data_IF_248648316856
#
_entry.id   IF_248648316856
#
_cell.length_a   1.000
_cell.length_b   1.000
_cell.length_c   1.000
_cell.angle_alpha   90.00
_cell.angle_beta   90.00
_cell.angle_gamma   90.00
#
_symmetry.space_group_name_H-M   'P 1'
#
loop_
_entity.id
_entity.type
_entity.pdbx_description
1 polymer ?
#
# COMPACT_ATOMS: atom_id res chain seq x y z
N UNK A 1 -8.12 30.87 -10.72
CA UNK A 1 -8.92 31.14 -9.65
C UNK A 1 -9.65 30.02 -9.01
N UNK A 2 -9.77 30.24 -7.55
CA UNK A 2 -10.09 28.93 -6.68
C UNK A 2 -11.95 30.19 -6.82
N UNK A 3 -12.61 28.77 -6.56
CA UNK A 3 -14.17 29.40 -6.42
C UNK A 3 -14.57 28.69 -5.52
N UNK A 4 -15.67 29.01 -4.61
CA UNK A 4 -16.48 28.38 -3.72
C UNK A 4 -17.54 27.47 -4.08
N UNK A 5 -17.51 26.53 -3.87
CA UNK A 5 -19.02 25.55 -4.69
C UNK A 5 -19.96 25.88 -3.89
N UNK A 6 -21.14 25.89 -4.75
CA UNK A 6 -23.10 26.72 -4.20
C UNK A 6 -23.11 25.48 -2.87
N UNK A 7 -22.82 24.44 -3.17
CA UNK A 7 -23.09 23.50 -2.04
C UNK A 7 -21.91 23.46 -0.79
N UNK A 8 -21.32 24.34 -1.18
CA UNK A 8 -20.04 24.19 0.20
C UNK A 8 -20.36 25.80 1.05
N UNK A 9 -21.33 26.92 0.26
CA UNK A 9 -20.95 28.18 0.88
C UNK A 9 -21.52 28.01 1.98
N UNK A 10 -22.54 27.10 2.60
CA UNK A 10 -23.58 27.37 3.68
C UNK A 10 -22.16 26.69 4.94
N UNK A 11 -21.48 25.70 4.63
CA UNK A 11 -20.42 25.76 5.60
C UNK A 11 -18.97 25.96 5.67
N UNK A 12 -19.06 26.66 4.45
CA UNK A 12 -17.70 28.37 4.75
C UNK A 12 -18.52 29.17 5.41
N UNK A 13 -19.63 29.72 5.21
CA UNK A 13 -20.07 30.66 6.19
C UNK A 13 -19.72 30.48 7.93
N UNK A 14 -20.76 29.07 7.88
CA UNK A 14 -20.60 28.35 9.43
C UNK A 14 -19.29 28.95 10.03
N UNK A 15 -18.10 28.03 9.47
CA UNK A 15 -16.64 28.29 9.52
C UNK A 15 -16.29 29.68 10.05
N UNK A 16 -16.70 30.96 8.60
CA UNK A 16 -16.51 31.99 9.21
C UNK A 16 -16.51 32.16 10.42
N UNK A 17 -18.04 31.96 10.67
CA UNK A 17 -18.77 32.26 11.96
C UNK A 17 -17.55 32.24 13.34
N UNK A 18 -17.48 30.92 13.34
CA UNK A 18 -16.70 30.07 14.23
C UNK A 18 -15.08 31.08 14.58
N UNK A 19 -14.55 31.16 13.26
CA UNK A 19 -13.43 31.04 12.79
C UNK A 19 -13.06 32.74 13.92
N UNK A 20 -14.16 33.66 13.63
CA UNK A 20 -13.89 35.20 14.40
C UNK A 20 -13.96 34.88 15.83
N UNK A 21 -14.18 34.26 16.43
CA UNK A 21 -14.50 34.38 18.16
C UNK A 21 -13.35 33.02 18.60
N UNK A 22 -12.23 32.61 17.84
CA UNK A 22 -11.45 31.35 18.11
C UNK A 22 -10.37 31.66 17.31
N UNK A 23 -8.72 31.17 18.23
CA UNK A 23 -8.36 31.31 17.34
C UNK A 23 -8.18 29.43 16.74
N UNK A 24 -7.86 29.65 15.47
CA UNK A 24 -8.16 28.58 14.33
C UNK A 24 -6.55 27.70 14.43
N UNK A 25 -6.99 26.28 14.39
CA UNK A 25 -6.02 25.20 14.00
C UNK A 25 -6.02 24.71 13.35
N UNK A 26 -5.55 24.02 12.44
CA UNK A 26 -5.64 23.36 10.85
C UNK A 26 -4.90 21.86 11.43
N UNK A 27 -6.09 20.90 11.35
CA UNK A 27 -6.09 19.47 11.63
C UNK A 27 -6.05 18.83 10.80
N UNK A 28 -5.74 18.87 9.76
CA UNK A 28 -6.48 17.89 8.40
C UNK A 28 -5.07 16.63 8.18
N UNK A 29 -5.35 15.69 7.23
CA UNK A 29 -4.44 14.74 7.29
C UNK A 29 -2.90 15.16 6.59
N UNK A 30 -2.32 14.09 7.15
CA UNK A 30 -0.86 14.63 6.75
C UNK A 30 -0.48 13.73 5.81
N UNK A 31 -0.96 14.62 4.72
CA UNK A 31 -0.31 14.34 2.97
C UNK A 31 -0.57 15.89 2.57
N UNK A 32 -0.14 15.85 1.16
CA UNK A 32 -0.36 16.84 0.34
C UNK A 32 -1.74 17.22 0.45
N UNK A 33 -2.81 16.44 -0.16
CA UNK A 33 -4.11 17.15 -0.13
C UNK A 33 -4.37 17.39 0.87
N UNK A 34 -4.12 17.36 1.85
CA UNK A 34 -4.88 17.61 3.69
C UNK A 34 -3.66 18.77 3.66
N UNK A 35 -2.39 18.96 3.35
CA UNK A 35 -1.81 20.42 3.60
C UNK A 35 -2.43 21.11 2.47
N UNK A 36 -3.04 20.91 1.17
CA UNK A 36 -3.73 21.89 0.46
C UNK A 36 -5.09 22.72 0.72
N UNK A 37 -5.96 21.15 1.78
CA UNK A 37 -7.45 21.42 1.96
C UNK A 37 -6.86 23.01 3.56
N UNK A 38 -6.06 22.97 4.19
CA UNK A 38 -5.40 23.56 5.02
C UNK A 38 -5.11 25.00 4.50
N UNK A 39 -4.46 24.91 3.42
CA UNK A 39 -4.04 26.64 2.62
C UNK A 39 -5.54 26.77 2.35
N UNK A 40 -5.98 26.05 1.67
CA UNK A 40 -7.80 26.42 0.76
C UNK A 40 -8.54 26.84 2.36
N UNK A 41 -8.52 26.51 3.47
CA UNK A 41 -8.78 27.20 4.72
C UNK A 41 -8.33 28.21 5.23
N UNK A 42 -7.02 28.38 4.79
CA UNK A 42 -6.49 29.98 5.39
C UNK A 42 -6.75 31.14 4.74
N UNK A 43 -7.01 30.89 2.74
CA UNK A 43 -7.78 31.73 1.95
C UNK A 43 -9.11 32.14 2.32
N UNK A 44 -9.64 30.96 2.59
CA UNK A 44 -11.70 30.97 2.55
C UNK A 44 -11.85 31.71 4.09
N UNK A 45 -10.63 31.48 4.90
CA UNK A 45 -11.01 32.22 6.60
C UNK A 45 -10.62 33.75 6.35
N UNK A 46 -9.56 34.06 5.69
CA UNK A 46 -8.63 34.80 5.95
C UNK A 46 -7.30 34.79 7.16
N UNK A 47 -6.58 34.24 7.08
CA UNK A 47 -5.73 33.47 8.12
C UNK A 47 -4.46 33.51 6.82
N UNK A 48 -3.17 33.83 7.90
CA UNK A 48 -1.95 33.95 7.49
C UNK A 48 -1.48 32.12 7.24
N UNK A 49 -1.27 31.70 6.23
CA UNK A 49 -0.56 30.60 6.43
C UNK A 49 0.84 30.37 6.60
N UNK A 50 1.58 31.34 7.06
CA UNK A 50 2.60 31.55 7.65
C UNK A 50 2.57 31.18 9.17
N UNK A 51 1.54 31.78 9.75
CA UNK A 51 1.39 32.10 10.93
C UNK A 51 0.91 30.95 11.81
N UNK A 52 -0.52 30.80 11.16
CA UNK A 52 -1.77 29.43 11.50
C UNK A 52 -1.17 28.45 11.93
N UNK A 53 -1.30 27.88 12.93
CA UNK A 53 -0.99 26.64 13.87
C UNK A 53 -1.57 25.50 12.92
N UNK A 54 -0.78 24.74 12.82
CA UNK A 54 -0.86 23.20 11.36
C UNK A 54 -0.45 22.12 12.91
N UNK A 55 -0.97 21.49 13.31
CA UNK A 55 -0.81 20.17 13.79
C UNK A 55 -1.31 19.22 12.73
N UNK A 56 -0.24 18.02 13.24
CA UNK A 56 -0.06 16.43 11.94
C UNK A 56 0.45 15.50 13.08
N UNK A 57 -0.23 14.32 12.48
CA UNK A 57 -0.64 13.46 13.78
C UNK A 57 -0.40 11.81 12.31
N UNK A 58 0.42 10.88 12.63
CA UNK A 58 -0.33 9.96 11.78
C UNK A 58 -1.01 8.74 12.73
N UNK A 59 -1.81 9.31 13.49
CA UNK A 59 -1.95 8.19 14.45
C UNK A 59 -3.36 9.17 15.24
N UNK A 60 -4.62 8.34 15.31
CA UNK A 60 -5.82 8.99 16.06
C UNK A 60 -5.61 8.38 17.85
N UNK A 61 -4.85 8.76 18.30
CA UNK A 61 -4.36 8.42 20.16
C UNK A 61 -4.80 9.81 20.71
N UNK A 62 -4.92 9.54 21.79
CA UNK A 62 -4.37 10.64 23.02
C UNK A 62 -3.06 11.33 23.28
N UNK A 63 -1.80 10.33 23.08
CA UNK A 63 -0.62 10.48 22.92
C UNK A 63 -0.27 11.20 21.77
N UNK A 64 -0.53 11.05 20.60
CA UNK A 64 -0.44 11.50 19.24
C UNK A 64 -0.77 12.78 19.39
N UNK A 65 -1.84 12.73 19.62
CA UNK A 65 -2.59 14.32 19.52
C UNK A 65 -2.55 15.09 20.32
N UNK A 66 -1.88 14.76 21.54
CA UNK A 66 -1.19 16.04 23.03
C UNK A 66 0.21 15.98 22.62
N UNK A 67 1.17 14.88 21.46
CA UNK A 67 2.04 15.63 21.08
C UNK A 67 2.12 16.49 19.76
N UNK A 68 1.15 16.75 19.12
CA UNK A 68 0.67 17.49 17.83
C UNK A 68 0.54 18.46 18.43
N UNK A 69 -0.37 18.94 19.37
CA UNK A 69 -0.59 20.19 19.93
C UNK A 69 -0.24 20.82 20.96
N UNK A 70 1.16 19.98 21.06
CA UNK A 70 2.37 21.03 22.27
C UNK A 70 3.67 21.58 21.37
N UNK A 71 3.37 20.20 19.93
CA UNK A 71 4.40 20.59 18.78
C UNK A 71 4.08 21.40 17.60
N UNK A 72 3.03 22.39 17.63
CA UNK A 72 2.08 22.78 16.04
C UNK A 72 3.51 22.95 15.51
N UNK A 73 3.45 23.49 14.17
CA UNK A 73 4.23 23.85 12.91
C UNK A 73 3.25 24.98 11.97
N UNK A 74 3.77 25.38 11.16
CA UNK A 74 2.92 26.22 10.05
C UNK A 74 2.67 25.21 9.10
N UNK A 75 2.38 26.05 7.74
CA UNK A 75 1.91 25.10 6.34
C UNK A 75 2.88 24.92 5.62
N UNK A 76 3.34 23.80 5.07
CA UNK A 76 4.27 23.49 4.11
C UNK A 76 3.83 24.01 2.80
N UNK A 77 4.09 25.12 2.34
CA UNK A 77 3.57 25.99 1.25
C UNK A 77 4.66 24.84 0.17
N UNK A 78 5.32 24.18 -0.28
CA UNK A 78 5.97 23.29 -1.20
C UNK A 78 5.42 22.15 -1.04
N UNK A 79 4.62 21.25 -0.22
CA UNK A 79 3.39 20.37 -0.23
C UNK A 79 2.53 21.14 -0.79
N UNK A 80 1.70 22.40 -0.42
CA UNK A 80 0.75 22.89 -1.22
C UNK A 80 1.18 23.02 -2.68
N UNK A 81 2.12 23.91 -2.95
CA UNK A 81 2.60 24.03 -4.21
C UNK A 81 3.10 22.60 -5.35
N UNK A 82 3.43 21.72 -4.67
CA UNK A 82 3.11 20.42 -5.11
C UNK A 82 1.90 19.57 -5.63
N UNK A 83 0.90 19.85 -4.87
CA UNK A 83 -0.54 19.07 -4.86
C UNK A 83 -1.39 20.33 -6.27
N UNK A 84 -1.08 21.49 -6.02
CA UNK A 84 -1.12 22.55 -7.10
C UNK A 84 -1.18 22.10 -8.51
N UNK A 85 0.20 22.37 -8.26
CA UNK A 85 0.78 21.64 -9.61
C UNK A 85 0.46 20.58 -10.56
N UNK A 86 0.09 19.64 -9.58
CA UNK A 86 -0.20 18.28 -9.84
C UNK A 86 -1.57 18.45 -10.38
N UNK A 87 -2.28 19.29 -9.80
CA UNK A 87 -3.68 19.88 -10.13
C UNK A 87 -3.94 20.24 -11.57
N UNK A 88 -2.85 21.49 -11.82
CA UNK A 88 -3.12 22.07 -13.14
C UNK A 88 -2.38 21.36 -14.06
N UNK A 89 -2.05 20.50 -13.43
CA UNK A 89 -1.33 19.22 -14.95
C UNK A 89 -2.16 17.94 -15.49
N UNK A 90 -2.97 17.90 -14.20
CA UNK A 90 -4.34 16.41 -14.45
C UNK A 90 -5.23 17.51 -15.16
N UNK A 91 -5.23 18.63 -14.90
CA UNK A 91 -6.13 19.59 -15.95
C UNK A 91 -5.69 19.77 -17.46
N UNK A 92 -4.56 20.44 -17.66
CA UNK A 92 -4.11 20.63 -18.90
C UNK A 92 -3.76 19.51 -19.45
N UNK A 93 -3.44 17.91 -19.24
CA UNK A 93 -3.21 17.33 -20.00
C UNK A 93 -4.94 16.19 -20.43
N UNK A 94 -5.61 16.47 -19.72
CA UNK A 94 -7.06 16.16 -19.90
C UNK A 94 -7.25 17.04 -20.93
N UNK A 95 -7.49 18.19 -20.73
CA UNK A 95 -7.96 19.31 -21.78
C UNK A 95 -7.22 19.53 -23.06
N UNK A 96 -5.88 19.28 -23.20
CA UNK A 96 -5.05 18.85 -24.22
C UNK A 96 -5.15 17.78 -24.97
N UNK A 97 -5.29 16.74 -24.38
CA UNK A 97 -5.25 15.30 -24.80
C UNK A 97 -6.61 14.72 -25.22
N UNK A 98 -7.29 14.71 -24.55
CA UNK A 98 -8.62 14.06 -24.48
C UNK A 98 -9.78 14.63 -25.82
N UNK A 99 -9.48 15.53 -26.58
CA UNK A 99 -9.76 15.82 -27.60
C UNK A 99 -9.61 15.50 -28.77
N UNK A 100 -8.10 15.46 -28.69
CA UNK A 100 -7.34 14.14 -29.78
C UNK A 100 -7.64 13.41 -29.72
N UNK A 101 -7.80 12.56 -28.68
CA UNK A 101 -8.81 10.90 -28.76
C UNK A 101 -9.86 11.29 -29.12
N UNK A 102 -10.79 12.00 -28.78
CA UNK A 102 -12.16 12.16 -29.34
C UNK A 102 -12.27 11.81 -30.88
N UNK A 103 -10.92 12.55 -31.62
CA UNK A 103 -11.48 13.19 -33.04
C UNK A 103 -10.23 11.49 -33.74
N UNK A 104 -9.46 11.12 -33.04
CA UNK A 104 -9.17 10.28 -33.17
C UNK A 104 -9.56 8.79 -33.48
N UNK A 105 -10.63 8.49 -32.72
CA UNK A 105 -11.31 7.48 -32.07
C UNK A 105 -12.77 7.52 -32.33
N UNK A 106 -13.13 8.49 -32.14
CA UNK A 106 -14.71 9.08 -32.46
C UNK A 106 -15.54 8.73 -31.41
N UNK A 107 -14.66 8.61 -30.57
CA UNK A 107 -15.44 8.32 -29.17
C UNK A 107 -15.35 9.64 -27.95
N UNK A 108 -16.26 9.95 -27.59
CA UNK A 108 -16.35 11.36 -26.54
C UNK A 108 -16.28 11.35 -25.44
N UNK A 109 -16.63 9.82 -24.89
CA UNK A 109 -16.48 9.23 -23.67
C UNK A 109 -14.52 8.98 -23.34
N UNK A 110 -14.12 9.36 -23.90
CA UNK A 110 -12.51 8.77 -23.48
C UNK A 110 -11.96 9.96 -23.03
N UNK A 111 -11.31 9.76 -22.23
CA UNK A 111 -10.13 10.74 -21.44
C UNK A 111 -8.82 10.65 -20.95
N UNK A 112 -7.81 11.38 -21.58
CA UNK A 112 -6.74 11.24 -21.05
C UNK A 112 -6.34 11.74 -19.81
N UNK A 113 -5.18 11.25 -18.89
CA UNK A 113 -4.82 12.11 -17.62
C UNK A 113 -3.79 10.78 -17.05
N UNK A 114 -3.16 11.11 -15.91
CA UNK A 114 -2.02 10.78 -15.43
C UNK A 114 -2.43 9.32 -15.07
N UNK A 115 -3.61 8.79 -14.73
CA UNK A 115 -3.63 7.42 -13.87
C UNK A 115 -3.90 6.86 -15.20
N UNK A 116 -5.20 7.10 -16.22
CA UNK A 116 -5.60 6.19 -16.66
C UNK A 116 -5.21 5.78 -18.10
N UNK A 117 -4.03 6.68 -18.87
CA UNK A 117 -2.92 6.72 -19.46
C UNK A 117 -1.96 5.86 -19.11
N UNK A 118 -1.25 5.77 -18.03
CA UNK A 118 -0.59 4.72 -17.92
C UNK A 118 -1.14 3.37 -17.49
N UNK A 119 -2.42 3.22 -17.00
CA UNK A 119 -3.27 1.75 -16.17
C UNK A 119 -3.38 1.67 -18.08
N UNK A 120 -3.87 2.47 -19.04
CA UNK A 120 -3.99 1.50 -20.42
C UNK A 120 -2.60 1.40 -20.98
N UNK A 121 -1.80 1.64 -20.56
CA UNK A 121 -0.22 1.66 -21.68
C UNK A 121 0.19 0.22 -20.61
N UNK A 122 0.04 -0.08 -19.33
CA UNK A 122 0.40 -1.15 -18.70
C UNK A 122 -0.57 -2.82 -19.37
N UNK A 123 -1.69 -2.34 -19.16
CA UNK A 123 -2.86 -3.27 -19.72
C UNK A 123 -2.20 -3.57 -21.38
N UNK A 124 -1.90 -2.93 -21.78
CA UNK A 124 -1.36 -3.03 -23.39
C UNK A 124 -0.25 -3.72 -23.43
N UNK A 125 1.00 -3.22 -22.82
CA UNK A 125 2.15 -3.93 -22.78
C UNK A 125 2.09 -5.54 -22.11
N UNK A 126 1.44 -5.75 -21.44
CA UNK A 126 1.00 -6.84 -20.87
C UNK A 126 0.28 -7.97 -21.86
N UNK A 127 -0.53 -7.31 -22.69
CA UNK A 127 -1.20 -8.06 -23.39
C UNK A 127 -0.23 -8.48 -24.85
N UNK A 128 0.51 -7.23 -25.10
CA UNK A 128 1.69 -7.60 -25.69
C UNK A 128 2.70 -8.68 -25.42
N UNK A 129 2.76 -9.09 -24.34
CA UNK A 129 3.94 -9.67 -23.74
C UNK A 129 2.73 -11.13 -24.00
N UNK A 130 1.61 -11.40 -23.90
CA UNK A 130 0.84 -12.39 -23.92
C UNK A 130 0.99 -12.49 -25.57
N UNK A 131 0.69 -12.27 -26.05
CA UNK A 131 0.87 -12.06 -27.79
C UNK A 131 1.98 -12.34 -28.18
N UNK A 132 3.32 -11.92 -27.73
CA UNK A 132 4.23 -12.68 -27.84
C UNK A 132 4.96 -13.94 -27.68
N UNK A 133 4.20 -14.24 -26.36
CA UNK A 133 4.70 -15.51 -25.40
C UNK A 133 4.39 -16.72 -26.12
N UNK A 134 5.61 -17.89 -26.63
CA UNK A 134 5.94 -18.57 -27.03
C UNK A 134 5.70 -19.99 -25.91
N UNK A 135 4.44 -20.55 -25.83
CA UNK A 135 4.75 -21.69 -25.12
C UNK A 135 5.28 -22.55 -25.39
N UNK A 136 6.55 -23.23 -24.51
CA UNK A 136 7.30 -24.25 -24.74
C UNK A 136 6.49 -25.23 -23.60
N UNK A 137 6.29 -26.08 -24.51
CA UNK A 137 5.97 -27.90 -23.66
C UNK A 137 7.07 -28.43 -22.76
N UNK A 138 7.06 -28.83 -21.51
CA UNK A 138 7.92 -29.52 -21.13
C UNK A 138 7.08 -30.87 -20.34
N UNK A 139 8.11 -32.06 -20.34
CA UNK A 139 7.58 -33.33 -19.85
C UNK A 139 8.13 -33.28 -18.17
N UNK A 140 7.89 -33.05 -17.14
CA UNK A 140 7.66 -33.39 -16.05
C UNK A 140 8.03 -34.56 -15.25
N UNK A 141 8.90 -35.47 -14.75
CA UNK A 141 8.26 -36.99 -14.40
C UNK A 141 8.86 -36.90 -12.89
N UNK A 142 7.38 -37.25 -12.24
CA UNK A 142 7.53 -37.51 -10.76
C UNK A 142 7.15 -38.76 -10.40
N UNK A 143 8.55 -39.46 -9.53
CA UNK A 143 7.97 -41.00 -8.98
C UNK A 143 7.32 -41.05 -7.40
N UNK A 144 6.75 -41.98 -7.29
CA UNK A 144 6.21 -42.18 -5.94
C UNK A 144 7.22 -43.51 -5.57
N UNK A 145 7.55 -43.32 -4.78
CA UNK A 145 8.53 -43.83 -3.99
C UNK A 145 7.54 -44.98 -2.15
N UNK A 146 7.86 -45.97 -2.02
CA UNK A 146 7.19 -46.51 -1.19
C UNK A 146 8.79 -47.35 -0.65
N UNK A 147 8.68 -46.69 1.06
CA UNK A 147 9.68 -47.23 1.65
C UNK A 147 9.56 -47.42 3.27
N UNK A 148 8.79 -48.49 3.68
CA UNK A 148 8.74 -48.74 5.29
C UNK A 148 7.67 -48.18 5.87
N UNK A 149 6.30 -48.57 4.63
CA UNK A 149 4.76 -48.51 4.62
C UNK A 149 4.67 -47.13 4.23
N UNK A 150 5.37 -46.37 4.70
CA UNK A 150 5.34 -44.27 3.84
C UNK A 150 5.45 -44.35 2.52
N UNK A 151 4.64 -43.29 1.69
CA UNK A 151 5.18 -43.63 0.48
C UNK A 151 5.73 -41.57 0.09
N UNK A 152 7.06 -41.42 -0.10
CA UNK A 152 7.28 -40.29 -0.82
C UNK A 152 7.47 -39.80 -2.47
N UNK A 153 7.65 -38.88 -2.76
CA UNK A 153 7.44 -37.87 -4.34
C UNK A 153 9.02 -37.44 -4.58
N UNK A 154 9.48 -38.41 -5.74
CA UNK A 154 10.74 -37.43 -6.04
C UNK A 154 10.15 -37.01 -7.33
N UNK A 155 11.08 -35.72 -7.96
CA UNK A 155 11.21 -35.34 -8.73
C UNK A 155 12.12 -35.27 -9.67
N UNK A 156 12.31 -35.70 -11.02
CA UNK A 156 13.50 -35.54 -12.10
C UNK A 156 13.71 -34.26 -11.81
N UNK A 157 15.16 -33.90 -11.56
CA UNK A 157 15.89 -32.83 -12.22
C UNK A 157 16.01 -32.24 -13.46
N UNK A 158 15.75 -32.98 -14.55
CA UNK A 158 15.43 -32.81 -15.53
C UNK A 158 14.10 -32.78 -16.33
N UNK A 159 14.05 -32.02 -17.14
CA UNK A 159 12.79 -31.97 -17.83
C UNK A 159 12.65 -32.40 -19.56
N UNK A 160 12.03 -32.91 -19.92
CA UNK A 160 12.24 -33.53 -21.51
C UNK A 160 11.71 -32.61 -22.23
N UNK A 161 11.89 -32.25 -23.21
CA UNK A 161 11.18 -31.46 -24.59
C UNK A 161 9.87 -32.33 -24.94
N UNK A 162 10.09 -33.39 -25.63
CA UNK A 162 9.21 -34.19 -26.12
C UNK A 162 8.57 -35.72 -25.37
N UNK A 163 7.05 -35.94 -25.37
CA UNK A 163 6.91 -36.90 -24.59
C UNK A 163 7.59 -38.46 -24.85
N UNK A 164 8.23 -38.47 -26.57
CA UNK A 164 8.88 -39.49 -27.12
C UNK A 164 10.36 -39.89 -26.08
N UNK A 165 10.97 -38.67 -25.69
CA UNK A 165 12.11 -38.52 -24.51
C UNK A 165 11.94 -39.10 -22.87
N UNK A 166 10.61 -38.36 -22.68
CA UNK A 166 10.04 -38.87 -21.48
C UNK A 166 9.43 -40.51 -21.09
N UNK A 167 8.68 -40.84 -22.32
CA UNK A 167 8.52 -42.36 -22.58
C UNK A 167 9.73 -43.68 -22.70
N UNK A 168 11.13 -42.76 -23.19
CA UNK A 168 12.35 -43.88 -23.06
C UNK A 168 12.53 -43.67 -22.01
N UNK A 169 12.80 -42.95 -21.60
CA UNK A 169 13.23 -42.27 -19.73
C UNK A 169 12.29 -43.64 -18.63
N UNK A 170 11.13 -43.21 -18.90
CA UNK A 170 10.46 -43.88 -18.01
C UNK A 170 10.66 -45.23 -18.50
N UNK A 171 10.68 -45.78 -19.54
CA UNK A 171 10.82 -47.49 -19.87
C UNK A 171 12.07 -47.99 -18.98
N UNK A 172 13.59 -46.67 -19.36
CA UNK A 172 14.39 -47.54 -18.40
C UNK A 172 14.09 -46.80 -17.19
N UNK A 173 13.49 -46.73 -16.66
CA UNK A 173 12.99 -46.67 -15.09
C UNK A 173 12.50 -47.72 -14.39
N UNK A 174 11.84 -48.78 -15.75
CA UNK A 174 10.93 -50.51 -15.14
C UNK A 174 12.03 -51.17 -14.30
N UNK A 175 12.96 -51.30 -14.80
CA UNK A 175 14.01 -51.96 -14.42
C UNK A 175 15.27 -51.45 -13.50
N UNK A 176 15.07 -50.40 -13.72
CA UNK A 176 16.07 -49.37 -12.36
C UNK A 176 16.13 -49.94 -11.18
N UNK A 177 17.19 -49.98 -10.45
CA UNK A 177 17.47 -49.61 -8.96
C UNK A 177 17.28 -48.42 -8.67
N UNK A 178 16.83 -48.24 -7.46
CA UNK A 178 17.00 -46.65 -7.07
C UNK A 178 17.08 -46.89 -5.72
N UNK A 179 18.35 -45.97 -5.54
CA UNK A 179 19.20 -45.78 -4.05
C UNK A 179 18.72 -44.21 -3.71
N UNK A 180 19.15 -44.32 -1.83
CA UNK A 180 19.15 -42.75 -1.84
C UNK A 180 20.83 -42.49 -1.70
N UNK A 181 21.06 -41.44 -2.43
CA UNK A 181 22.46 -41.12 -2.66
C UNK A 181 23.13 -40.29 -2.00
N UNK A 182 22.00 -39.33 -1.55
CA UNK A 182 22.64 -38.46 0.08
C UNK A 182 20.92 -38.10 0.33
N UNK A 183 21.22 -37.36 1.79
CA UNK A 183 20.14 -36.95 2.37
C UNK A 183 21.27 -35.36 2.87
N UNK A 184 20.41 -34.15 2.62
CA UNK A 184 20.97 -33.01 2.72
C UNK A 184 19.68 -32.31 3.42
N UNK A 185 20.60 -31.95 5.01
CA UNK A 185 19.64 -30.83 5.73
C UNK A 185 20.06 -30.02 5.70
N UNK A 186 19.14 -28.95 5.63
CA UNK A 186 20.01 -27.58 5.41
C UNK A 186 18.48 -26.56 6.27
N UNK A 187 19.34 -25.68 6.97
CA UNK A 187 18.90 -24.41 7.88
C UNK A 187 17.49 -23.79 7.00
N UNK A 188 16.67 -23.90 7.23
CA UNK A 188 15.58 -22.56 6.28
C UNK A 188 15.16 -21.36 7.57
N UNK A 189 15.81 -20.20 6.89
CA UNK A 189 14.75 -19.16 7.71
C UNK A 189 13.73 -18.25 6.86
N UNK A 190 12.51 -18.62 7.67
CA UNK A 190 11.41 -17.94 7.47
C UNK A 190 11.19 -16.17 7.91
N UNK A 191 11.71 -15.04 6.88
CA UNK A 191 11.36 -13.89 7.46
C UNK A 191 10.09 -13.63 7.30
N UNK A 192 9.36 -12.73 8.50
CA UNK A 192 8.04 -12.08 8.10
C UNK A 192 8.30 -10.73 7.18
N UNK A 193 6.85 -10.59 6.29
CA UNK A 193 6.86 -9.76 5.75
C UNK A 193 6.98 -8.09 6.50
N UNK A 194 7.90 -7.42 5.04
CA UNK A 194 7.53 -6.07 5.85
C UNK A 194 6.16 -5.64 6.59
N UNK A 195 6.36 -4.20 7.08
CA UNK A 195 4.96 -3.71 7.31
C UNK A 195 4.15 -3.56 6.14
N UNK A 196 3.31 -2.85 6.33
CA UNK A 196 1.93 -2.96 4.84
C UNK A 196 2.01 -1.17 4.84
N UNK A 197 2.08 -1.36 3.12
CA UNK A 197 1.62 0.10 3.02
C UNK A 197 0.79 0.03 2.49
N UNK A 198 -0.10 1.50 2.03
CA UNK A 198 -1.52 1.33 0.82
C UNK A 198 -1.24 -0.05 -0.12
N UNK A 199 -0.57 -0.20 -0.94
CA UNK A 199 -0.51 -1.15 -1.91
C UNK A 199 -0.44 -2.82 -1.42
N UNK A 200 0.46 -2.70 -0.40
CA UNK A 200 0.72 -4.34 0.33
C UNK A 200 -0.97 -4.33 0.95
N UNK A 201 -1.30 -3.80 1.75
CA UNK A 201 -2.35 -3.76 2.97
C UNK A 201 -3.72 -4.37 1.26
N UNK A 202 -3.84 -3.51 0.32
CA UNK A 202 -5.04 -3.74 -0.66
C UNK A 202 -4.72 -5.16 -1.20
N UNK A 203 -3.34 -5.85 -1.82
CA UNK A 203 -3.07 -6.76 -2.17
C UNK A 203 -3.49 -7.85 -1.38
N UNK A 204 -3.45 -7.96 0.09
CA UNK A 204 -3.45 -8.80 1.05
C UNK A 204 -4.69 -9.12 1.53
N UNK A 205 -5.36 -7.81 1.37
CA UNK A 205 -7.61 -7.99 1.58
C UNK A 205 -7.64 -8.36 0.27
N UNK A 206 -7.64 -8.46 -0.85
CA UNK A 206 -7.77 -8.97 -1.80
C UNK A 206 -7.26 -10.41 -1.70
N UNK A 207 -6.61 -11.01 -1.43
CA UNK A 207 -5.75 -12.25 -1.48
C UNK A 207 -6.53 -12.77 -0.17
N UNK A 208 -6.72 -12.07 1.00
CA UNK A 208 -7.54 -13.05 1.99
C UNK A 208 -8.42 -12.98 2.40
N UNK A 209 -9.89 -11.71 2.01
CA UNK A 209 -10.88 -11.23 2.78
C UNK A 209 -11.44 -11.07 0.62
N UNK A 210 -11.14 -11.48 -0.23
CA UNK A 210 -11.47 -11.15 -1.46
C UNK A 210 -12.30 -9.47 -1.34
N UNK A 211 -11.57 -8.96 -0.93
CA UNK A 211 -11.86 -7.36 -0.84
C UNK A 211 -11.35 -6.13 -2.06
N UNK A 212 -12.68 -5.76 -2.38
CA UNK A 212 -11.54 -4.79 -3.54
C UNK A 212 -11.29 -3.29 -2.99
N UNK A 213 -10.14 -2.65 -3.51
CA UNK A 213 -9.89 -1.86 -3.17
C UNK A 213 -10.20 -0.37 -2.82
N UNK A 214 -11.90 -0.31 -3.55
CA UNK A 214 -12.58 0.33 -2.55
C UNK A 214 -13.04 0.30 -1.13
N UNK A 215 -12.73 -0.82 -1.13
CA UNK A 215 -13.98 -1.48 -0.05
C UNK A 215 -12.66 -1.70 0.91
N UNK A 216 -11.44 -1.88 0.57
CA UNK A 216 -10.17 -2.10 1.62
C UNK A 216 -9.93 -0.57 2.45
N UNK A 217 -10.08 0.39 1.31
CA UNK A 217 -9.51 1.77 1.60
C UNK A 217 -11.24 2.60 2.37
N UNK A 218 -12.08 2.18 1.84
CA UNK A 218 -13.06 2.64 3.24
C UNK A 218 -13.04 2.34 4.46
N UNK A 219 -12.37 0.57 4.36
CA UNK A 219 -12.54 -0.13 5.96
C UNK A 219 -11.50 0.72 7.08
N UNK A 220 -9.96 0.99 6.04
CA UNK A 220 -8.96 1.57 6.11
C UNK A 220 -8.90 3.13 6.80
N UNK A 221 -9.92 3.38 6.45
CA UNK A 221 -10.32 4.90 6.51
C UNK A 221 -11.11 5.04 7.97
N UNK A 222 -11.73 4.25 8.30
CA UNK A 222 -12.80 3.59 9.14
C UNK A 222 -12.00 3.39 10.26
N UNK A 223 -11.08 2.43 10.32
CA UNK A 223 -9.84 1.83 10.95
C UNK A 223 -9.53 3.14 11.46
N UNK A 224 -8.28 3.74 10.85
CA UNK A 224 -8.02 5.21 10.94
C UNK A 224 -8.61 5.84 12.15
N UNK A 225 -9.84 6.83 11.46
CA UNK A 225 -10.68 7.40 11.95
C UNK A 225 -11.18 6.79 13.41
N UNK A 226 -11.25 5.83 13.93
CA UNK A 226 -11.18 5.41 15.03
C UNK A 226 -10.23 5.06 15.97
N UNK A 227 -8.98 5.47 15.39
CA UNK A 227 -7.74 5.48 16.38
C UNK A 227 -7.11 4.04 16.40
N UNK A 228 -7.58 3.24 15.74
CA UNK A 228 -7.58 1.67 15.49
C UNK A 228 -5.89 1.39 14.39
N UNK A 229 -5.35 2.20 13.76
CA UNK A 229 -4.69 2.20 12.90
C UNK A 229 -3.70 3.03 12.63
N UNK A 230 -2.64 3.18 12.23
CA UNK A 230 -2.04 4.54 11.70
C UNK A 230 -2.36 5.15 10.66
N UNK A 231 -1.84 6.36 9.75
CA UNK A 231 -2.91 6.74 8.72
C UNK A 231 -2.20 5.86 7.09
N UNK A 232 -3.86 5.81 6.47
CA UNK A 232 -3.93 4.30 5.07
C UNK A 232 -3.08 4.60 4.57
N UNK A 233 -2.95 6.06 4.26
CA UNK A 233 -2.16 6.26 2.77
C UNK A 233 -0.91 6.50 2.67
N UNK A 234 0.21 5.26 2.77
CA UNK A 234 1.49 5.69 2.67
C UNK A 234 2.11 4.83 1.84
N UNK A 235 3.15 4.71 1.10
CA UNK A 235 4.48 3.81 0.45
C UNK A 235 5.78 3.65 1.68
N UNK A 236 5.40 4.03 2.72
CA UNK A 236 6.63 3.54 4.08
C UNK A 236 6.30 2.07 4.26
N UNK A 237 7.32 1.69 4.70
CA UNK A 237 7.48 0.08 5.35
C UNK A 237 8.31 0.59 6.82
N UNK A 238 8.68 1.90 7.37
CA UNK A 238 9.37 2.09 8.66
C UNK A 238 8.41 2.13 9.80
N UNK A 239 9.01 1.79 10.70
CA UNK A 239 7.99 1.83 11.83
C UNK A 239 8.63 2.80 12.93
N UNK A 240 7.87 3.84 13.63
CA UNK A 240 8.70 4.72 14.27
C UNK A 240 9.08 3.83 15.35
N UNK A 241 10.52 4.26 16.26
CA UNK A 241 10.51 4.15 17.39
C UNK A 241 10.04 3.30 18.71
N UNK A 242 8.99 3.94 19.00
CA UNK A 242 8.12 3.88 20.02
C UNK A 242 7.34 2.35 19.90
N UNK A 243 6.92 2.44 18.34
CA UNK A 243 6.09 1.05 17.87
C UNK A 243 7.38 0.10 17.49
N UNK A 244 8.26 0.12 17.39
CA UNK A 244 9.09 -0.96 17.78
C UNK A 244 9.58 -1.60 19.17
N UNK A 245 9.51 -0.40 19.83
CA UNK A 245 9.73 -0.70 21.40
C UNK A 245 8.62 -1.64 21.88
N UNK A 246 7.36 -1.16 21.45
CA UNK A 246 6.02 -1.60 21.98
C UNK A 246 6.08 -3.17 21.60
N UNK A 247 6.13 -3.01 20.27
CA UNK A 247 6.03 -4.24 19.29
C UNK A 247 6.92 -5.39 19.89
N UNK A 248 8.56 -5.20 20.34
CA UNK A 248 9.38 -5.62 21.05
C UNK A 248 8.93 -6.18 22.80
N UNK A 249 8.55 -5.41 23.33
CA UNK A 249 8.12 -5.48 24.44
C UNK A 249 6.71 -6.95 24.58
N UNK A 250 5.90 -6.00 23.70
CA UNK A 250 5.00 -7.59 23.17
C UNK A 250 4.95 -8.99 22.91
N UNK A 251 5.76 -8.91 22.11
CA UNK A 251 6.43 -10.09 21.52
C UNK A 251 7.09 -10.80 22.45
N UNK A 252 8.03 -10.18 23.26
CA UNK A 252 8.48 -10.92 24.74
C UNK A 252 8.17 -11.28 25.75
N UNK A 253 6.76 -10.68 26.13
CA UNK A 253 5.87 -10.59 27.00
C UNK A 253 4.78 -11.78 26.63
N UNK A 254 4.61 -12.16 25.69
CA UNK A 254 3.69 -12.94 25.26
C UNK A 254 4.24 -14.28 24.61
N UNK A 255 5.43 -14.16 24.05
CA UNK A 255 6.44 -15.52 23.27
C UNK A 255 7.47 -15.85 23.49
N UNK A 256 8.26 -14.92 24.50
CA UNK A 256 9.11 -14.92 24.52
C UNK A 256 10.54 -14.09 23.67
N UNK A 257 11.69 -13.80 24.58
CA UNK A 257 12.80 -13.29 24.02
C UNK A 257 13.46 -13.99 22.92
N UNK A 258 13.33 -14.99 22.49
CA UNK A 258 14.14 -16.21 21.44
C UNK A 258 13.15 -15.66 20.28
N UNK A 259 12.23 -15.12 20.43
CA UNK A 259 11.02 -14.78 19.08
C UNK A 259 10.97 -12.96 18.61
N UNK A 260 12.04 -11.85 19.46
CA UNK A 260 12.22 -11.00 19.29
C UNK A 260 13.44 -10.43 18.15
N UNK A 261 13.03 -9.68 17.51
CA UNK A 261 14.50 -9.62 16.43
C UNK A 261 13.58 -8.39 15.65
N UNK A 262 14.40 -7.00 16.41
CA UNK A 262 13.52 -5.93 16.14
C UNK A 262 14.39 -5.51 14.65
N UNK A 263 13.84 -5.48 13.40
CA UNK A 263 14.37 -5.00 12.25
C UNK A 263 13.47 -3.56 11.78
N UNK A 264 14.37 -3.28 11.13
CA UNK A 264 14.11 -1.49 11.06
C UNK A 264 13.96 -1.87 9.39
N UNK A 265 12.85 -1.67 8.98
CA UNK A 265 12.08 -1.33 7.27
C UNK A 265 12.85 -0.27 6.67
N UNK A 266 13.19 -0.15 5.35
CA UNK A 266 13.60 1.45 4.65
C UNK A 266 13.00 1.10 3.73
N UNK A 267 12.09 1.92 3.35
CA UNK A 267 11.68 2.19 1.63
C UNK A 267 12.99 2.44 0.71
N UNK A 268 12.67 1.65 -0.15
CA UNK A 268 13.95 2.19 -1.42
C UNK A 268 13.71 3.03 -2.37
N UNK A 269 12.16 3.64 -2.12
CA UNK A 269 12.61 4.93 -2.96
C UNK A 269 12.21 6.15 -2.31
N UNK A 270 13.53 6.91 -2.94
CA UNK A 270 13.93 8.10 -2.33
C UNK A 270 13.04 9.41 -2.76
N UNK A 271 11.97 9.17 -3.28
CA UNK A 271 10.43 10.04 -3.58
C UNK A 271 9.15 9.66 -2.59
N UNK A 272 9.63 8.34 -1.65
CA UNK A 272 8.47 7.99 -0.62
C UNK A 272 8.58 9.43 0.15
N UNK A 273 7.46 9.60 0.33
CA UNK A 273 6.90 10.77 1.78
C UNK A 273 7.61 9.79 2.71
N UNK A 274 9.46 10.39 3.15
CA UNK A 274 9.83 9.53 4.36
C UNK A 274 9.31 9.80 5.60
N UNK A 275 8.32 10.93 5.82
CA UNK A 275 7.84 11.69 7.06
C UNK A 275 6.50 10.68 7.53
N UNK A 276 6.31 9.72 6.59
CA UNK A 276 5.01 8.65 6.95
C UNK A 276 5.36 7.57 7.62
N UNK A 277 4.89 6.67 8.40
CA UNK A 277 4.87 5.69 9.15
C UNK A 277 4.23 4.21 8.43
N UNK A 278 4.61 2.89 8.20
CA UNK A 278 3.79 2.21 7.53
C UNK A 278 1.95 2.00 8.17
N UNK A 279 1.60 1.00 7.85
CA UNK A 279 0.01 0.70 8.44
C UNK A 279 0.14 -0.16 9.24
N UNK A 280 0.23 0.11 10.80
CA UNK A 280 -0.20 -0.73 11.91
C UNK A 280 -1.32 -0.57 12.25
N UNK A 281 -1.26 -1.66 13.47
CA UNK A 281 -2.30 -1.42 14.45
C UNK A 281 -1.71 -0.15 15.81
N UNK A 282 -2.59 0.46 15.95
CA UNK A 282 -2.16 1.98 17.42
C UNK A 282 -1.78 0.73 18.55
N UNK A 283 -2.87 -0.30 19.02
CA UNK A 283 -2.44 -0.49 20.02
C UNK A 283 -2.02 -2.59 19.88
N UNK A 284 -1.52 -2.94 20.23
CA UNK A 284 -0.45 -4.41 19.99
C UNK A 284 -1.66 -5.57 21.14
N UNK A 285 -2.36 -5.05 22.13
CA UNK A 285 -3.28 -5.55 22.99
C UNK A 285 -4.42 -6.26 22.84
N UNK A 286 -4.93 -5.79 21.34
CA UNK A 286 -6.22 -6.31 20.93
C UNK A 286 -6.04 -7.07 19.92
N UNK A 287 -6.42 -8.37 20.31
CA UNK A 287 -6.72 -9.80 19.34
C UNK A 287 -7.40 -9.28 17.94
N UNK A 288 -8.41 -8.21 18.47
CA UNK A 288 -9.64 -7.94 17.45
C UNK A 288 -10.05 -6.39 17.70
N UNK A 289 -9.78 -5.85 16.38
CA UNK A 289 -10.92 -4.48 16.87
C UNK A 289 -12.14 -4.49 16.59
N UNK A 290 -12.82 -4.25 17.33
CA UNK A 290 -13.91 -4.55 17.35
C UNK A 290 -14.78 -3.12 16.50
N UNK A 291 -15.71 -3.75 15.70
CA UNK A 291 -16.02 -3.21 14.18
C UNK A 291 -17.67 -4.05 13.95
N UNK A 292 -18.55 -3.20 12.96
CA UNK A 292 -19.25 -3.61 12.14
C UNK A 292 -19.18 -4.83 10.71
N UNK A 293 -18.82 -6.24 10.94
CA UNK A 293 -19.00 -6.25 9.53
C UNK A 293 -19.47 -5.69 8.09
#
# INVERSE_FOLDING_TARGET
VYEIPEDKEAVVKELKKHAKKAEVWLATDEDREGEAISWHLCEVLGLDPHTTKRIVFNEITDKAIKKAVANPRVLDLNLVNAQQARRALDRIVGFELSPILWQKLSNRTLSAGRVQSVAVRLVVEKERDIQGFNSIAAYRIVAIFQADKKTFKAELNKRFATEKEANEFLQACISAKYTIGDIQVKPAIKSPAAPFTTSTLQQEASRKLSFSVLKTMSVAQKLYESGKITYMRTDSTSLSEQARQEAEEHIINTYGKEYSNPTQYHTKNNSAQEAHEAIRPTTLNLDAAGGTR
#
